data_IF_131404805347
#
_entry.id   IF_131404805347
#
_cell.length_a   1.000
_cell.length_b   1.000
_cell.length_c   1.000
_cell.angle_alpha   90.00
_cell.angle_beta   90.00
_cell.angle_gamma   90.00
#
_symmetry.space_group_name_H-M   'P 1'
#
loop_
_entity.id
_entity.type
_entity.pdbx_description
1 polymer ?
#
# COMPACT_ATOMS: atom_id res chain seq x y z
N UNK A 1 50.94 -17.42 -54.03
CA UNK A 1 49.79 -18.17 -54.03
C UNK A 1 50.07 -18.91 -52.68
N UNK A 2 50.02 -18.43 -51.67
CA UNK A 2 50.10 -19.16 -50.22
C UNK A 2 48.40 -20.26 -50.01
N UNK A 3 48.76 -21.53 -49.68
CA UNK A 3 47.56 -22.36 -49.26
C UNK A 3 47.22 -21.72 -48.11
N UNK A 4 46.44 -21.69 -47.66
CA UNK A 4 45.80 -21.93 -46.01
C UNK A 4 46.18 -22.87 -45.20
N UNK A 5 46.46 -23.14 -44.39
CA UNK A 5 46.46 -24.57 -43.47
C UNK A 5 45.29 -25.02 -43.09
N UNK A 6 44.91 -26.42 -43.39
CA UNK A 6 44.39 -27.44 -42.95
C UNK A 6 43.77 -26.82 -41.07
N UNK A 7 42.19 -26.82 -41.37
CA UNK A 7 41.16 -26.40 -40.74
C UNK A 7 41.09 -27.84 -39.90
N UNK A 8 41.69 -27.31 -38.64
CA UNK A 8 41.36 -28.22 -37.56
C UNK A 8 39.72 -28.33 -37.31
N UNK A 9 39.53 -29.69 -37.60
CA UNK A 9 37.76 -30.17 -37.27
C UNK A 9 37.80 -30.20 -35.65
N UNK A 10 37.27 -29.29 -34.91
CA UNK A 10 35.97 -29.61 -34.11
C UNK A 10 35.95 -31.09 -33.38
N UNK A 11 36.59 -31.00 -32.40
CA UNK A 11 36.29 -31.60 -31.41
C UNK A 11 34.56 -31.74 -31.07
N UNK A 12 33.70 -32.19 -31.86
CA UNK A 12 32.54 -32.89 -31.07
C UNK A 12 32.75 -33.84 -30.95
N UNK A 13 33.23 -34.01 -29.43
CA UNK A 13 33.04 -35.10 -28.72
C UNK A 13 31.34 -35.24 -28.16
N UNK A 14 30.83 -36.41 -28.85
CA UNK A 14 29.21 -36.88 -29.04
C UNK A 14 29.39 -37.28 -27.47
N UNK A 15 28.97 -36.25 -26.18
CA UNK A 15 28.55 -37.22 -25.15
C UNK A 15 28.12 -38.25 -25.29
N UNK A 16 28.13 -39.33 -24.66
CA UNK A 16 27.41 -40.73 -24.05
C UNK A 16 26.29 -40.32 -23.89
N UNK A 17 25.27 -41.54 -23.81
CA UNK A 17 23.53 -41.11 -23.04
C UNK A 17 23.56 -41.39 -21.80
N UNK A 18 24.68 -41.72 -20.95
CA UNK A 18 25.43 -41.45 -19.61
C UNK A 18 25.79 -40.38 -19.33
N UNK A 19 26.67 -39.68 -20.17
CA UNK A 19 26.92 -38.13 -19.78
C UNK A 19 26.23 -37.12 -20.18
N UNK A 20 25.04 -37.50 -21.35
CA UNK A 20 24.23 -36.59 -21.33
C UNK A 20 23.00 -36.43 -20.11
N UNK A 21 23.04 -37.94 -19.67
CA UNK A 21 21.68 -37.92 -18.47
C UNK A 21 22.07 -37.16 -17.24
N UNK A 22 23.82 -37.06 -17.06
CA UNK A 22 24.38 -36.84 -15.82
C UNK A 22 24.38 -35.08 -15.99
N UNK A 23 24.83 -34.70 -17.32
CA UNK A 23 24.74 -33.09 -17.55
C UNK A 23 23.19 -32.54 -17.51
N UNK A 24 21.97 -33.28 -17.89
CA UNK A 24 20.43 -33.21 -17.31
C UNK A 24 20.42 -32.77 -16.23
N UNK A 25 21.49 -33.75 -15.09
CA UNK A 25 20.66 -34.04 -13.34
C UNK A 25 21.42 -32.75 -12.80
N UNK A 26 23.04 -32.38 -13.55
CA UNK A 26 23.66 -31.68 -12.59
C UNK A 26 22.90 -29.97 -12.81
N UNK A 27 22.51 -29.85 -13.97
CA UNK A 27 21.69 -29.04 -14.53
C UNK A 27 20.43 -29.07 -13.80
N UNK A 28 19.54 -30.02 -13.44
CA UNK A 28 18.35 -29.49 -12.81
C UNK A 28 18.84 -29.20 -10.96
N UNK A 29 19.58 -30.13 -10.57
CA UNK A 29 20.33 -29.81 -9.01
C UNK A 29 20.82 -28.33 -8.77
N UNK A 30 21.70 -27.48 -9.98
CA UNK A 30 21.82 -26.68 -10.00
C UNK A 30 20.55 -24.95 -10.59
N UNK A 31 19.50 -25.60 -10.86
CA UNK A 31 18.49 -24.86 -11.01
C UNK A 31 17.68 -25.17 -9.55
N UNK A 32 17.55 -26.68 -8.67
CA UNK A 32 17.02 -26.11 -7.40
C UNK A 32 17.35 -25.40 -6.64
N UNK A 33 18.90 -25.24 -6.42
CA UNK A 33 19.94 -24.51 -6.31
C UNK A 33 19.31 -23.00 -5.63
N UNK A 34 19.22 -22.85 -7.04
CA UNK A 34 18.37 -21.14 -6.94
C UNK A 34 17.10 -21.19 -5.86
N UNK A 35 16.31 -22.16 -6.57
CA UNK A 35 15.12 -22.57 -5.86
C UNK A 35 14.73 -22.21 -4.62
N UNK A 36 16.55 -23.14 -4.13
CA UNK A 36 16.18 -23.23 -2.31
C UNK A 36 16.22 -22.20 -1.83
N UNK A 37 17.69 -21.32 -2.11
CA UNK A 37 17.76 -20.10 -1.86
C UNK A 37 16.29 -18.80 -1.21
N UNK A 38 15.26 -19.39 -2.33
CA UNK A 38 14.32 -18.48 -2.27
C UNK A 38 13.61 -19.21 -0.96
N UNK A 39 13.46 -20.42 -0.95
CA UNK A 39 13.31 -21.30 0.14
C UNK A 39 13.82 -21.13 1.31
N UNK A 40 14.81 -20.93 1.80
CA UNK A 40 15.64 -20.76 2.89
C UNK A 40 15.69 -19.22 3.30
N UNK A 41 15.43 -18.54 2.30
CA UNK A 41 15.09 -16.84 2.47
C UNK A 41 13.65 -16.81 3.47
N UNK A 42 13.11 -17.29 2.96
CA UNK A 42 11.70 -17.59 3.13
C UNK A 42 11.25 -18.24 4.96
N UNK A 43 12.05 -19.36 4.98
CA UNK A 43 12.03 -20.22 6.26
C UNK A 43 12.64 -19.07 7.00
N UNK A 44 13.55 -18.19 7.08
CA UNK A 44 13.87 -16.88 7.60
C UNK A 44 13.12 -15.68 7.76
N UNK A 45 12.37 -15.20 7.14
CA UNK A 45 11.51 -14.18 6.79
C UNK A 45 10.19 -14.63 7.65
N UNK A 46 9.44 -15.75 7.66
CA UNK A 46 8.71 -16.12 8.48
C UNK A 46 8.70 -15.99 9.98
N UNK A 47 9.93 -16.28 10.59
CA UNK A 47 9.67 -16.40 11.94
C UNK A 47 10.16 -14.99 12.42
N UNK A 48 10.86 -14.54 11.60
CA UNK A 48 11.62 -12.98 12.08
C UNK A 48 11.25 -11.46 11.36
N UNK A 49 10.22 -11.89 10.40
CA UNK A 49 9.69 -10.70 9.88
C UNK A 49 10.95 -9.79 9.04
N UNK A 50 11.80 -9.78 8.87
CA UNK A 50 12.90 -9.11 8.53
C UNK A 50 14.10 -10.12 7.58
N UNK A 51 15.37 -9.42 6.95
CA UNK A 51 15.94 -10.05 6.08
C UNK A 51 17.03 -9.59 6.43
N UNK A 52 17.39 -9.11 8.25
CA UNK A 52 18.48 -8.41 8.29
C UNK A 52 19.56 -9.19 8.63
N UNK A 53 19.79 -10.97 8.32
CA UNK A 53 20.79 -11.68 8.56
C UNK A 53 20.52 -12.74 7.75
N UNK A 54 21.01 -12.69 6.56
CA UNK A 54 20.98 -13.26 5.78
C UNK A 54 22.17 -14.67 5.53
N UNK A 55 23.14 -14.85 6.92
CA UNK A 55 24.59 -15.39 6.59
C UNK A 55 24.18 -16.98 7.20
N UNK A 56 22.44 -17.25 7.35
CA UNK A 56 21.92 -18.51 8.10
C UNK A 56 21.57 -19.23 6.55
N UNK A 57 21.65 -18.75 5.49
CA UNK A 57 20.95 -19.12 4.22
C UNK A 57 21.87 -20.36 3.46
N UNK A 58 21.65 -21.31 4.44
CA UNK A 58 22.35 -22.86 3.80
C UNK A 58 21.48 -24.09 4.94
N UNK A 59 20.62 -24.15 5.45
CA UNK A 59 19.93 -24.88 6.23
C UNK A 59 19.24 -25.56 5.05
N UNK A 60 18.56 -25.34 4.33
CA UNK A 60 17.85 -26.37 3.54
C UNK A 60 18.97 -27.42 2.55
N UNK A 61 20.11 -26.71 1.95
CA UNK A 61 21.18 -26.94 1.49
C UNK A 61 22.00 -27.91 2.42
N UNK A 62 21.79 -27.71 3.47
CA UNK A 62 23.18 -28.70 4.29
C UNK A 62 22.05 -30.19 4.24
N UNK A 63 20.35 -30.08 4.70
CA UNK A 63 20.16 -31.17 5.13
C UNK A 63 20.13 -31.72 3.67
N UNK A 64 19.66 -31.03 2.40
CA UNK A 64 19.82 -31.68 0.97
C UNK A 64 20.69 -32.97 0.79
N UNK A 65 22.26 -31.84 1.27
CA UNK A 65 23.69 -33.04 1.09
C UNK A 65 23.36 -34.10 1.73
N UNK A 66 22.94 -34.10 2.95
CA UNK A 66 22.83 -35.08 4.16
C UNK A 66 22.17 -36.19 3.66
N UNK A 67 21.34 -35.91 2.49
CA UNK A 67 19.98 -36.84 1.65
C UNK A 67 20.85 -37.42 0.54
N UNK A 68 21.41 -37.07 0.08
CA UNK A 68 22.01 -36.73 -1.39
C UNK A 68 23.64 -38.01 -0.71
N UNK A 69 23.58 -38.21 0.17
CA UNK A 69 25.00 -38.56 0.36
C UNK A 69 26.20 -38.61 -0.86
N UNK A 70 25.94 -40.27 -1.39
CA UNK A 70 26.92 -40.53 -2.60
C UNK A 70 26.03 -40.42 -3.88
N UNK A 71 26.68 -39.70 -4.35
CA UNK A 71 25.82 -38.67 -5.56
C UNK A 71 25.58 -40.14 -6.77
N UNK A 72 26.40 -41.16 -6.62
CA UNK A 72 25.68 -42.24 -7.57
C UNK A 72 24.74 -43.34 -7.36
N UNK A 73 23.92 -42.45 -6.42
CA UNK A 73 22.37 -43.19 -5.74
C UNK A 73 22.10 -42.50 -6.27
N UNK A 74 20.94 -43.23 -7.63
CA UNK A 74 19.59 -42.93 -8.03
C UNK A 74 18.64 -42.45 -7.14
N UNK A 75 18.34 -43.52 -6.11
CA UNK A 75 17.42 -43.84 -5.29
C UNK A 75 17.50 -42.29 -4.27
N UNK A 76 19.20 -41.89 -3.89
CA UNK A 76 19.30 -40.44 -3.20
C UNK A 76 18.32 -38.95 -3.71
N UNK A 77 18.52 -39.43 -4.99
CA UNK A 77 18.33 -38.16 -5.48
C UNK A 77 16.63 -38.16 -5.76
N UNK A 78 15.86 -39.19 -6.18
CA UNK A 78 14.13 -39.12 -6.04
C UNK A 78 14.21 -38.44 -4.02
N UNK A 79 14.66 -38.78 -3.14
CA UNK A 79 14.66 -38.63 -1.64
C UNK A 79 14.94 -36.57 -2.01
N UNK A 80 15.59 -36.44 -2.43
CA UNK A 80 16.48 -34.89 -2.19
C UNK A 80 15.16 -34.34 -3.23
N UNK A 81 14.53 -34.63 -3.79
CA UNK A 81 13.41 -34.01 -5.02
C UNK A 81 12.19 -33.84 -4.03
N UNK A 82 12.04 -35.61 -3.34
CA UNK A 82 11.19 -35.66 -2.57
C UNK A 82 10.64 -34.38 -1.44
N UNK A 83 12.33 -34.36 -0.40
CA UNK A 83 12.37 -33.40 0.36
C UNK A 83 12.07 -32.02 0.23
N UNK A 84 12.80 -31.63 -1.38
CA UNK A 84 12.68 -29.93 -1.77
C UNK A 84 10.71 -29.91 -2.20
N UNK A 85 10.21 -30.65 -2.45
CA UNK A 85 8.84 -30.53 -2.62
C UNK A 85 8.04 -30.54 -1.30
N UNK A 86 8.35 -31.26 -0.66
CA UNK A 86 7.15 -31.51 1.03
C UNK A 86 7.80 -29.66 1.50
N UNK A 87 9.14 -29.60 1.39
CA UNK A 87 9.10 -28.09 2.25
C UNK A 87 8.84 -26.80 1.74
N UNK A 88 8.81 -27.15 -0.04
CA UNK A 88 8.50 -26.10 -0.50
C UNK A 88 6.66 -25.88 -0.52
N UNK A 89 5.88 -26.79 -0.46
CA UNK A 89 4.85 -26.97 0.02
C UNK A 89 4.58 -26.36 1.24
N UNK A 90 5.61 -26.93 2.71
CA UNK A 90 5.02 -26.80 4.06
C UNK A 90 5.54 -24.54 4.04
N UNK A 91 6.89 -24.36 3.59
CA UNK A 91 7.10 -23.05 3.37
C UNK A 91 6.26 -21.87 2.43
N UNK A 92 5.64 -22.50 1.39
CA UNK A 92 4.23 -21.60 0.31
C UNK A 92 2.90 -21.60 1.42
N UNK A 93 2.74 -22.61 2.15
CA UNK A 93 1.50 -22.88 3.15
C UNK A 93 1.74 -21.79 4.24
N UNK A 94 3.25 -21.56 4.96
CA UNK A 94 3.87 -20.52 6.42
C UNK A 94 3.41 -19.41 5.52
N UNK A 95 4.21 -19.00 4.62
CA UNK A 95 4.19 -17.33 3.65
C UNK A 95 2.84 -17.25 3.22
N UNK A 96 1.94 -17.85 2.93
CA UNK A 96 0.34 -17.46 2.59
C UNK A 96 -0.07 -17.74 4.08
N UNK A 97 0.53 -17.61 5.29
CA UNK A 97 0.05 -17.39 6.64
C UNK A 97 0.76 -16.19 6.76
N UNK A 98 1.73 -15.16 6.52
CA UNK A 98 2.09 -14.19 6.26
C UNK A 98 1.39 -13.10 5.93
N UNK A 99 1.15 -13.36 4.47
CA UNK A 99 -0.09 -12.87 4.02
C UNK A 99 -1.22 -12.01 4.88
N UNK A 100 -1.42 -11.12 5.51
CA UNK A 100 -2.97 -10.98 6.79
C UNK A 100 -4.02 -10.92 5.41
N UNK A 101 -4.44 -11.92 5.83
CA UNK A 101 -5.64 -12.79 5.28
C UNK A 101 -6.86 -11.93 6.53
N UNK A 102 -6.11 -11.01 7.54
CA UNK A 102 -6.74 -10.70 8.57
C UNK A 102 -7.90 -9.56 7.85
N UNK A 103 -8.95 -9.23 7.25
CA UNK A 103 -9.98 -8.35 7.36
C UNK A 103 -10.15 -7.23 8.32
N UNK A 104 -10.09 -6.09 7.46
CA UNK A 104 -10.09 -5.36 8.64
C UNK A 104 -11.37 -5.02 9.14
N UNK A 105 -11.39 -4.58 10.06
CA UNK A 105 -12.82 -4.74 11.07
C UNK A 105 -12.93 -3.53 11.89
N UNK A 106 -14.46 -2.93 11.97
CA UNK A 106 -14.63 -1.72 12.64
C UNK A 106 -15.62 -0.72 11.50
N UNK A 107 -15.17 0.49 11.62
CA UNK A 107 -15.63 1.76 10.91
C UNK A 107 -14.77 1.89 10.44
N UNK A 108 -15.92 2.21 9.16
CA UNK A 108 -15.53 3.18 7.75
C UNK A 108 -16.61 4.17 7.36
N UNK A 109 -15.31 5.11 6.91
CA UNK A 109 -16.09 6.48 6.25
C UNK A 109 -15.84 6.33 4.81
N UNK A 110 -16.83 6.44 4.20
CA UNK A 110 -16.99 7.01 2.30
C UNK A 110 -17.17 8.14 2.21
N UNK A 111 -16.07 8.73 1.38
CA UNK A 111 -15.96 9.98 1.03
C UNK A 111 -16.45 9.85 -0.37
N UNK A 112 -17.17 10.71 -1.50
CA UNK A 112 -17.93 10.50 -2.59
C UNK A 112 -17.77 11.69 -3.20
N UNK A 113 -17.20 12.33 -4.34
CA UNK A 113 -16.75 13.09 -4.36
C UNK A 113 -17.51 13.83 -6.10
N UNK A 114 -18.01 14.31 -6.17
CA UNK A 114 -19.28 14.38 -7.79
C UNK A 114 -18.24 15.85 -8.64
N UNK A 115 -19.05 15.06 -9.88
CA UNK A 115 -17.96 15.88 -11.35
C UNK A 115 -19.13 17.57 -11.42
N UNK A 116 -18.65 18.72 -10.77
CA UNK A 116 -19.33 20.11 -10.92
C UNK A 116 -18.61 20.61 -11.96
N UNK A 117 -18.63 20.52 -13.58
CA UNK A 117 -18.27 20.63 -14.90
C UNK A 117 -19.52 21.69 -15.42
N UNK A 118 -20.63 21.78 -15.10
CA UNK A 118 -21.72 22.77 -15.13
C UNK A 118 -22.90 22.98 -14.62
N UNK A 119 -22.98 23.91 -14.16
CA UNK A 119 -24.21 24.35 -13.21
C UNK A 119 -24.03 23.85 -11.61
N UNK A 120 -22.95 23.77 -10.94
CA UNK A 120 -23.13 23.95 -9.40
C UNK A 120 -24.46 24.36 -8.31
N UNK A 121 -24.94 25.16 -8.82
CA UNK A 121 -26.49 25.45 -8.00
C UNK A 121 -27.23 24.24 -8.15
N UNK A 122 -27.49 23.97 -9.68
CA UNK A 122 -28.29 22.60 -9.89
C UNK A 122 -28.16 22.00 -9.18
N UNK A 123 -27.14 21.24 -9.15
CA UNK A 123 -25.94 19.89 -8.49
C UNK A 123 -26.54 20.27 -7.33
N UNK A 124 -25.81 21.10 -6.61
CA UNK A 124 -26.16 20.98 -5.18
C UNK A 124 -27.50 20.48 -5.03
N UNK A 125 -28.56 21.63 -5.30
CA UNK A 125 -29.74 21.39 -4.93
C UNK A 125 -30.52 19.84 -5.05
N UNK A 126 -30.07 19.20 -6.05
CA UNK A 126 -30.54 17.99 -6.70
C UNK A 126 -30.11 17.10 -5.42
N UNK A 127 -28.48 17.42 -5.42
CA UNK A 127 -27.96 16.14 -4.34
C UNK A 127 -28.07 16.15 -2.68
N UNK A 128 -28.19 17.50 -2.31
CA UNK A 128 -29.22 17.82 -0.92
C UNK A 128 -30.56 17.23 -0.60
N UNK A 129 -31.23 16.91 -2.07
CA UNK A 129 -32.20 16.52 -1.51
C UNK A 129 -32.08 14.98 -1.72
N UNK A 130 -30.93 14.41 -2.15
CA UNK A 130 -30.72 13.24 -2.56
C UNK A 130 -30.40 12.37 -1.04
N UNK A 131 -29.20 13.32 -0.42
CA UNK A 131 -28.56 13.29 0.85
C UNK A 131 -29.70 13.41 1.73
N UNK A 132 -30.53 14.29 1.89
CA UNK A 132 -31.90 14.22 2.82
C UNK A 132 -32.32 12.92 2.89
N UNK A 133 -33.05 12.39 2.09
CA UNK A 133 -33.61 11.09 1.92
C UNK A 133 -32.69 10.02 2.27
N UNK A 134 -31.16 10.03 2.11
CA UNK A 134 -30.54 8.91 2.66
C UNK A 134 -29.74 9.23 4.10
N UNK A 135 -29.02 8.79 3.96
CA UNK A 135 -27.97 8.59 5.36
C UNK A 135 -26.76 9.56 4.97
N UNK A 136 -26.13 9.69 4.07
CA UNK A 136 -25.51 10.59 3.66
C UNK A 136 -25.23 12.10 4.13
N UNK A 137 -24.07 12.55 4.57
CA UNK A 137 -23.71 14.00 4.50
C UNK A 137 -23.40 14.58 3.95
N UNK A 138 -23.70 15.52 3.20
CA UNK A 138 -23.28 16.87 2.18
C UNK A 138 -22.42 17.79 2.95
N UNK A 139 -20.98 17.79 1.75
CA UNK A 139 -20.52 18.84 2.28
C UNK A 139 -19.72 19.57 0.88
N UNK A 140 -19.30 21.11 1.26
CA UNK A 140 -18.62 21.40 -0.06
C UNK A 140 -16.92 21.49 0.83
N UNK A 141 -16.05 20.81 -0.58
CA UNK A 141 -14.39 21.17 -0.67
C UNK A 141 -14.23 22.30 -1.49
N UNK A 142 -13.36 22.83 -0.83
CA UNK A 142 -12.84 23.94 -1.84
C UNK A 142 -11.01 23.98 -2.00
N UNK A 143 -10.63 23.59 -2.44
CA UNK A 143 -9.28 23.20 -2.42
C UNK A 143 -7.99 23.75 -3.00
N UNK A 144 -7.17 24.72 -2.82
CA UNK A 144 -6.28 25.54 -3.36
C UNK A 144 -4.82 24.62 -3.78
N UNK A 145 -5.35 24.33 -5.10
CA UNK A 145 -4.50 23.95 -5.57
C UNK A 145 -3.44 24.64 -5.90
N UNK A 146 -2.25 24.42 -5.99
CA UNK A 146 -0.70 25.44 -5.66
C UNK A 146 -0.76 26.00 -7.02
N UNK A 147 -1.11 25.43 -8.32
CA UNK A 147 -1.50 25.97 -9.98
C UNK A 147 -2.86 27.08 -9.78
N UNK A 148 -2.30 28.33 -9.29
CA UNK A 148 -3.37 29.50 -9.98
C UNK A 148 -4.02 28.89 -10.89
N UNK A 149 -5.27 28.76 -11.22
CA UNK A 149 -5.90 29.23 -12.40
C UNK A 149 -7.58 28.85 -12.07
N UNK A 150 -8.01 27.97 -11.35
CA UNK A 150 -9.48 27.65 -10.74
C UNK A 150 -9.53 26.81 -9.75
N UNK A 151 -10.16 27.60 -8.32
CA UNK A 151 -10.85 26.54 -7.33
C UNK A 151 -12.08 26.76 -7.43
N UNK A 152 -12.33 25.19 -8.08
CA UNK A 152 -13.95 24.98 -8.49
C UNK A 152 -14.46 24.50 -7.09
N UNK A 153 -15.52 24.71 -6.37
CA UNK A 153 -15.93 24.04 -5.33
C UNK A 153 -16.48 22.83 -6.00
N UNK A 154 -16.01 21.33 -4.78
CA UNK A 154 -16.29 20.09 -5.13
C UNK A 154 -17.06 19.63 -4.07
N UNK A 155 -18.55 18.82 -4.43
CA UNK A 155 -19.65 18.63 -3.58
C UNK A 155 -18.68 16.99 -3.29
N UNK A 156 -19.01 16.85 -1.95
CA UNK A 156 -18.89 15.54 -1.61
C UNK A 156 -19.80 15.01 -0.33
N UNK A 157 -20.21 13.41 -1.08
CA UNK A 157 -21.16 13.04 0.37
C UNK A 157 -20.31 12.07 0.81
N UNK A 158 -20.59 12.30 2.09
CA UNK A 158 -19.83 11.38 3.45
C UNK A 158 -20.82 10.65 4.30
N UNK A 159 -20.53 9.26 4.87
CA UNK A 159 -21.09 8.38 5.49
C UNK A 159 -19.76 7.20 5.89
N UNK A 160 -20.39 7.07 7.32
CA UNK A 160 -19.92 5.88 8.37
C UNK A 160 -20.46 4.90 8.05
N UNK A 161 -19.76 3.49 7.80
CA UNK A 161 -19.91 1.83 7.45
C UNK A 161 -19.46 1.67 9.11
N UNK A 162 -20.19 0.29 9.18
CA UNK A 162 -19.62 -0.50 10.00
C UNK A 162 -19.81 -2.31 9.81
N UNK A 163 -18.39 -2.99 9.77
CA UNK A 163 -17.95 -4.10 8.68
C UNK A 163 -16.81 -4.50 8.74
N UNK A 164 -16.28 -4.89 7.30
CA UNK A 164 -15.20 -5.87 7.62
C UNK A 164 -14.64 -5.48 6.03
N UNK A 165 -13.14 -5.15 5.60
CA UNK A 165 -13.11 -4.92 4.74
C UNK A 165 -12.03 -6.23 4.19
N UNK A 166 -12.38 -6.80 2.90
CA UNK A 166 -12.58 -6.05 1.58
C UNK A 166 -14.02 -6.27 1.25
N UNK A 167 -14.66 -7.27 2.16
CA UNK A 167 -16.59 -7.18 2.08
C UNK A 167 -17.53 -6.62 2.00
N UNK A 168 -17.32 -5.02 2.78
CA UNK A 168 -17.91 -4.14 2.33
C UNK A 168 -17.61 -3.40 1.69
N UNK A 169 -16.58 -3.09 0.64
CA UNK A 169 -16.59 -2.67 -0.58
C UNK A 169 -17.76 -2.74 -1.46
N UNK A 170 -17.86 -3.94 -1.92
CA UNK A 170 -19.08 -4.17 -2.38
C UNK A 170 -20.55 -3.90 -2.66
N UNK A 171 -20.45 -3.89 -1.12
CA UNK A 171 -22.06 -3.12 -0.61
C UNK A 171 -21.96 -2.14 -0.29
N UNK A 172 -20.86 -1.42 -0.40
CA UNK A 172 -20.93 0.40 -0.14
C UNK A 172 -20.76 0.95 -1.94
N UNK A 173 -19.89 0.58 -3.10
CA UNK A 173 -20.14 0.11 -4.70
C UNK A 173 -22.16 0.13 -4.94
N UNK A 174 -22.36 -1.00 -4.27
CA UNK A 174 -24.01 -1.25 -4.72
C UNK A 174 -24.66 -0.41 -4.43
N UNK A 175 -24.69 0.48 -2.71
CA UNK A 175 -25.50 0.86 -2.74
C UNK A 175 -25.25 2.51 -2.96
N UNK A 176 -24.13 3.03 -3.46
CA UNK A 176 -23.82 4.13 -3.85
C UNK A 176 -24.33 4.10 -5.73
N UNK A 177 -24.15 2.97 -6.13
CA UNK A 177 -24.68 3.19 -7.34
C UNK A 177 -26.37 2.96 -7.66
N UNK A 178 -26.72 2.58 -6.58
CA UNK A 178 -28.26 3.06 -6.55
C UNK A 178 -28.91 3.96 -6.09
N UNK A 179 -27.86 4.84 -4.91
CA UNK A 179 -28.76 5.88 -4.41
C UNK A 179 -27.91 7.08 -4.87
N UNK A 180 -27.27 7.22 -6.06
CA UNK A 180 -26.48 8.28 -6.93
C UNK A 180 -25.99 7.56 -8.54
N UNK A 181 -27.08 6.79 -9.18
CA UNK A 181 -27.30 6.74 -10.11
C UNK A 181 -27.64 8.16 -11.34
N UNK A 182 -27.73 9.03 -10.77
CA UNK A 182 -27.83 10.28 -11.51
C UNK A 182 -27.18 11.43 -11.84
N UNK A 183 -26.20 10.85 -10.79
CA UNK A 183 -24.89 12.06 -10.97
C UNK A 183 -23.25 11.28 -11.08
N UNK A 184 -22.60 12.23 -11.74
CA UNK A 184 -21.04 11.46 -12.29
C UNK A 184 -20.48 11.37 -10.90
N UNK A 185 -19.97 10.56 -10.81
CA UNK A 185 -19.04 10.66 -9.39
C UNK A 185 -17.60 9.85 -10.02
N UNK A 186 -16.67 11.21 -9.62
CA UNK A 186 -15.40 11.88 -9.87
C UNK A 186 -14.79 10.75 -8.61
N UNK A 187 -14.83 10.44 -7.95
CA UNK A 187 -13.93 9.74 -6.73
C UNK A 187 -14.66 9.44 -5.89
N UNK A 188 -14.21 7.99 -5.85
CA UNK A 188 -14.32 7.47 -3.89
C UNK A 188 -13.44 7.04 -3.09
N UNK A 189 -13.40 7.29 -2.60
CA UNK A 189 -12.66 6.97 -1.19
C UNK A 189 -13.22 6.40 0.33
N UNK A 190 -12.86 5.14 0.53
CA UNK A 190 -12.78 4.20 1.46
C UNK A 190 -11.99 4.47 2.73
N UNK A 191 -12.20 4.88 3.70
CA UNK A 191 -11.11 5.46 5.09
C UNK A 191 -11.42 4.37 6.05
N UNK A 192 -10.83 3.61 6.57
CA UNK A 192 -10.59 3.00 8.30
C UNK A 192 -10.42 3.90 8.87
N UNK A 193 -11.30 3.56 9.96
CA UNK A 193 -10.39 4.27 11.87
C UNK A 193 -8.93 3.88 11.66
N UNK A 194 -8.15 3.80 12.48
CA UNK A 194 -6.82 3.33 12.75
C UNK A 194 -7.41 2.74 13.83
N UNK A 195 -8.45 3.00 15.06
CA UNK A 195 -8.42 1.79 15.92
C UNK A 195 -9.53 0.66 15.24
N UNK A 196 -9.63 0.26 14.10
CA UNK A 196 -9.91 -1.14 13.61
C UNK A 196 -8.97 -1.81 14.07
N UNK A 197 -9.17 -3.13 14.18
CA UNK A 197 -8.98 -4.44 13.88
C UNK A 197 -8.35 -4.52 12.33
N UNK A 198 -6.80 -4.53 11.89
CA UNK A 198 -5.95 -5.64 10.93
C UNK A 198 -5.79 -4.25 10.55
N UNK A 199 -6.12 -3.07 10.46
CA UNK A 199 -5.32 -1.73 10.51
C UNK A 199 -3.72 -2.07 10.50
N UNK A 200 -2.40 -1.83 9.46
CA UNK A 200 -1.17 -2.24 9.63
C UNK A 200 -0.72 -1.64 10.94
N UNK A 201 -0.07 -2.23 11.65
CA UNK A 201 0.45 -2.16 12.75
C UNK A 201 1.79 -1.37 12.78
N UNK A 202 2.44 -2.51 12.23
CA UNK A 202 3.92 -1.35 12.10
C UNK A 202 4.50 -0.98 10.40
N UNK A 203 5.89 -0.68 10.36
CA UNK A 203 6.08 -0.26 8.96
C UNK A 203 6.31 -1.14 7.91
N UNK A 204 7.02 -2.71 9.03
CA UNK A 204 7.25 -3.67 8.03
C UNK A 204 5.58 -4.19 7.59
N UNK A 205 5.06 -4.90 8.50
CA UNK A 205 3.15 -4.68 8.36
C UNK A 205 2.56 -3.98 7.21
N UNK A 206 3.31 -3.21 6.78
CA UNK A 206 2.69 -1.74 5.62
C UNK A 206 3.31 -2.22 4.54
N UNK A 207 5.16 -2.55 4.77
CA UNK A 207 5.34 -2.68 3.57
C UNK A 207 5.16 -4.07 3.25
N UNK A 208 4.54 -4.96 3.94
CA UNK A 208 4.76 -6.43 3.21
C UNK A 208 3.36 -6.99 2.43
N UNK A 209 2.52 -6.08 3.12
CA UNK A 209 1.18 -6.75 2.58
C UNK A 209 0.15 -5.33 2.05
N UNK A 210 0.47 -4.12 2.16
CA UNK A 210 0.24 -3.00 1.36
C UNK A 210 0.44 -2.15 0.51
N UNK A 211 -0.20 -2.11 -0.54
CA UNK A 211 0.47 -1.58 -1.69
C UNK A 211 0.67 0.08 -1.29
N UNK A 212 2.26 0.23 -1.42
CA UNK A 212 2.92 1.59 -1.25
C UNK A 212 2.19 2.64 -1.90
N UNK A 213 1.56 2.52 -2.66
CA UNK A 213 1.31 3.89 -3.26
C UNK A 213 -0.81 4.28 -3.13
N UNK A 214 -0.74 3.27 -2.97
CA UNK A 214 -2.68 3.26 -2.72
C UNK A 214 -3.01 3.50 -0.99
N UNK A 215 -2.39 2.82 -0.46
CA UNK A 215 -2.89 2.86 1.16
C UNK A 215 -2.17 3.47 1.68
N UNK A 216 -2.92 4.39 2.41
CA UNK A 216 -1.80 5.63 3.81
C UNK A 216 -3.05 6.09 4.95
N UNK A 217 -2.02 6.18 5.57
CA UNK A 217 -2.18 7.00 7.24
C UNK A 217 -2.71 8.21 6.55
N UNK A 218 -3.85 8.72 6.81
CA UNK A 218 -4.31 10.34 6.70
C UNK A 218 -4.43 10.95 7.64
N UNK A 219 -3.88 11.79 7.71
CA UNK A 219 -4.00 13.15 9.15
C UNK A 219 -4.70 14.63 8.77
N UNK A 220 -5.81 14.34 9.20
CA UNK A 220 -6.30 15.76 9.11
C UNK A 220 -6.15 16.72 10.34
N UNK A 221 -5.80 18.36 10.23
CA UNK A 221 -5.75 19.13 11.27
C UNK A 221 -6.47 20.08 10.63
N UNK A 222 -7.54 20.76 11.84
CA UNK A 222 -8.60 21.81 11.88
C UNK A 222 -7.52 23.04 11.91
N UNK A 223 -7.30 24.49 10.79
CA UNK A 223 -6.57 25.56 11.02
C UNK A 223 -7.47 26.42 11.35
N UNK A 224 -7.45 27.63 12.14
CA UNK A 224 -8.49 29.25 12.31
C UNK A 224 -8.01 29.59 10.77
N UNK A 225 -9.38 29.85 10.33
CA UNK A 225 -9.01 30.70 8.93
C UNK A 225 -8.20 32.16 9.42
N UNK A 226 -7.32 32.36 9.03
CA UNK A 226 -6.46 33.27 8.72
C UNK A 226 -4.93 33.40 9.23
N UNK A 227 -4.30 32.47 8.91
CA UNK A 227 -2.79 32.13 9.18
C UNK A 227 -2.08 31.75 8.09
N UNK A 228 -1.99 32.22 7.02
CA UNK A 228 -0.97 31.96 6.06
C UNK A 228 0.35 31.92 6.35
N UNK A 229 1.06 32.26 7.88
CA UNK A 229 2.04 31.91 8.70
C UNK A 229 2.00 30.53 8.90
N UNK A 230 0.80 29.71 9.41
CA UNK A 230 0.51 28.59 10.02
C UNK A 230 1.16 27.65 8.87
N UNK A 231 0.59 27.38 7.70
CA UNK A 231 0.70 26.68 6.44
C UNK A 231 2.10 26.61 6.17
N UNK A 232 2.84 27.58 6.38
CA UNK A 232 3.95 27.89 5.48
C UNK A 232 5.21 27.34 6.92
N UNK A 233 4.47 27.80 7.70
CA UNK A 233 5.58 26.57 8.96
C UNK A 233 5.61 25.34 9.24
N UNK A 234 4.25 24.81 8.87
CA UNK A 234 3.78 23.52 8.46
C UNK A 234 4.23 22.97 7.61
N UNK A 235 4.28 23.52 6.30
CA UNK A 235 4.99 23.07 5.26
C UNK A 235 6.62 23.14 5.53
N UNK A 236 7.49 24.02 6.40
CA UNK A 236 8.66 23.73 6.76
C UNK A 236 9.01 22.44 7.54
N UNK A 237 8.20 22.33 8.49
CA UNK A 237 8.48 21.14 9.55
C UNK A 237 8.23 19.94 8.79
N UNK A 238 7.51 19.84 7.96
CA UNK A 238 7.39 18.84 6.56
C UNK A 238 8.19 18.65 6.04
N UNK A 239 9.00 19.45 5.62
CA UNK A 239 10.01 19.53 4.37
C UNK A 239 11.20 19.71 4.75
N UNK A 240 11.43 19.78 6.23
CA UNK A 240 12.81 19.42 6.60
C UNK A 240 13.03 18.00 7.48
N UNK A 241 11.49 17.59 7.60
CA UNK A 241 11.50 15.91 8.24
C UNK A 241 11.32 14.87 6.64
N UNK A 242 11.05 15.21 5.79
CA UNK A 242 11.03 14.64 4.70
C UNK A 242 12.42 14.13 4.20
N UNK A 243 13.56 15.04 4.55
CA UNK A 243 15.19 14.71 4.66
C UNK A 243 15.42 13.67 5.45
N UNK A 244 14.76 13.40 6.61
CA UNK A 244 15.21 12.43 7.38
C UNK A 244 14.09 11.00 7.31
N UNK A 245 13.39 11.29 6.92
CA UNK A 245 12.15 10.17 6.44
C UNK A 245 11.89 9.81 4.85
N UNK A 246 12.86 9.01 4.35
CA UNK A 246 12.55 8.75 3.26
C UNK A 246 11.54 7.94 2.51
N UNK A 247 10.57 8.63 2.78
CA UNK A 247 9.05 8.46 2.49
C UNK A 247 8.14 9.21 1.94
N UNK A 248 7.32 9.04 0.99
CA UNK A 248 6.56 9.75 0.01
C UNK A 248 5.64 10.07 1.25
N UNK A 249 5.83 11.59 1.72
CA UNK A 249 4.58 11.90 2.12
C UNK A 249 3.85 13.42 1.54
N UNK A 250 2.39 13.30 1.38
CA UNK A 250 1.81 14.52 0.58
C UNK A 250 1.17 15.24 1.65
N UNK A 251 0.97 16.85 1.53
CA UNK A 251 0.76 17.66 2.14
C UNK A 251 -0.49 18.74 1.25
N UNK A 252 -1.76 19.05 1.83
CA UNK A 252 -2.73 19.73 0.85
C UNK A 252 -3.76 20.46 2.02
N UNK A 253 -3.74 21.25 1.78
CA UNK A 253 -4.69 22.54 2.09
C UNK A 253 -6.40 22.57 1.42
N UNK A 254 -7.35 22.53 2.07
CA UNK A 254 -8.47 22.73 1.45
C UNK A 254 -9.33 22.99 2.59
N UNK A 255 -10.30 23.82 2.66
CA UNK A 255 -11.79 24.44 3.39
C UNK A 255 -12.98 23.41 3.17
N UNK A 256 -13.76 23.04 4.24
CA UNK A 256 -14.56 21.92 3.98
C UNK A 256 -15.78 23.04 4.45
N UNK A 257 -16.72 22.98 4.15
CA UNK A 257 -18.02 23.85 4.72
C UNK A 257 -19.04 22.69 4.42
N UNK A 258 -19.45 22.04 5.88
CA UNK A 258 -20.72 21.28 5.82
C UNK A 258 -21.57 21.95 5.93
N UNK A 259 -22.85 21.55 5.12
CA UNK A 259 -24.59 22.46 4.81
C UNK A 259 -25.02 22.46 5.84
N UNK A 260 -25.09 21.37 6.80
CA UNK A 260 -25.96 21.42 7.78
C UNK A 260 -25.61 22.70 8.64
N UNK A 261 -23.86 22.76 8.96
CA UNK A 261 -24.05 23.46 9.95
C UNK A 261 -23.07 25.08 9.45
N UNK A 262 -22.95 25.11 8.37
CA UNK A 262 -23.17 26.75 7.98
C UNK A 262 -21.25 26.83 7.73
N UNK A 263 -20.85 26.15 8.71
CA UNK A 263 -19.12 26.48 9.36
C UNK A 263 -18.01 26.28 8.27
N UNK A 264 -17.66 27.20 8.09
CA UNK A 264 -16.22 26.76 7.42
C UNK A 264 -15.13 26.43 7.74
N UNK A 265 -14.69 25.24 7.89
CA UNK A 265 -13.43 24.88 8.75
C UNK A 265 -11.97 24.73 7.66
N UNK A 266 -11.32 25.45 7.85
CA UNK A 266 -9.62 25.38 6.76
C UNK A 266 -9.07 23.63 7.67
N UNK A 267 -8.51 23.03 6.74
CA UNK A 267 -8.60 21.26 7.18
C UNK A 267 -6.89 21.70 6.41
N UNK A 268 -6.03 20.91 7.31
CA UNK A 268 -4.57 20.42 6.42
C UNK A 268 -4.59 19.03 6.31
N UNK A 269 -4.21 18.51 5.31
CA UNK A 269 -4.38 16.82 5.03
C UNK A 269 -3.05 16.52 5.26
N UNK A 270 -2.36 15.44 5.52
CA UNK A 270 -1.06 14.97 5.83
C UNK A 270 -1.31 13.47 5.32
N UNK A 271 -0.40 12.82 4.29
CA UNK A 271 -0.92 11.56 3.96
C UNK A 271 0.72 10.83 4.13
N UNK A 272 0.65 9.88 4.83
CA UNK A 272 1.77 8.56 4.69
C UNK A 272 1.57 7.25 4.19
N UNK A 273 2.33 6.94 3.01
CA UNK A 273 2.28 5.95 2.25
C UNK A 273 2.80 4.85 2.49
N UNK A 274 4.25 4.47 3.43
CA UNK A 274 4.70 3.55 3.62
C UNK A 274 5.23 2.91 5.59
N UNK A 275 4.31 3.58 5.91
CA UNK A 275 4.41 3.64 7.62
C UNK A 275 3.34 3.04 8.31
N UNK A 276 3.39 2.10 9.12
CA UNK A 276 2.85 1.37 9.64
C UNK A 276 1.85 2.24 10.91
N UNK A 277 0.53 2.02 11.86
CA UNK A 277 -0.27 2.70 12.29
C UNK A 277 0.49 3.28 13.55
N UNK A 278 2.09 2.48 14.39
CA UNK A 278 2.64 3.10 15.44
C UNK A 278 3.43 4.48 15.02
N UNK A 279 4.38 4.56 14.06
CA UNK A 279 5.26 5.73 13.75
C UNK A 279 4.02 6.29 13.02
N UNK A 280 2.86 6.05 11.91
CA UNK A 280 2.05 7.22 12.00
C UNK A 280 1.28 7.87 13.07
N UNK A 281 0.99 7.25 14.58
CA UNK A 281 0.39 7.55 15.20
C UNK A 281 1.82 8.68 16.39
N UNK A 282 2.91 8.00 16.21
CA UNK A 282 4.11 9.02 16.83
C UNK A 282 4.47 10.38 16.30
N UNK A 283 4.43 10.28 14.83
CA UNK A 283 4.29 11.36 13.44
C UNK A 283 3.28 12.41 14.05
N UNK A 284 2.11 11.97 14.04
CA UNK A 284 1.09 12.75 14.41
C UNK A 284 0.93 13.70 15.77
N UNK A 285 1.94 12.74 17.00
CA UNK A 285 1.95 13.78 18.19
C UNK A 285 3.19 15.14 18.10
N UNK A 286 4.07 14.14 17.14
CA UNK A 286 5.08 15.40 17.26
C UNK A 286 4.16 16.66 16.17
N UNK A 287 3.69 16.63 15.35
CA UNK A 287 3.00 17.47 14.83
C UNK A 287 2.08 18.15 15.19
N UNK A 288 0.96 17.33 16.25
CA UNK A 288 0.52 18.26 17.13
C UNK A 288 1.40 19.04 18.31
N UNK A 289 2.56 18.30 18.87
CA UNK A 289 2.99 18.99 19.89
C UNK A 289 3.88 20.87 19.18
N UNK A 290 4.48 20.37 17.95
CA UNK A 290 4.80 21.80 17.65
C UNK A 290 3.03 22.47 17.04
N UNK A 291 2.40 22.30 16.82
CA UNK A 291 1.01 22.95 15.99
C UNK A 291 0.67 23.88 17.73
N UNK A 292 0.52 22.95 18.96
CA UNK A 292 0.64 23.57 20.21
C UNK A 292 1.43 24.78 20.45
N UNK A 293 2.88 24.55 20.25
CA UNK A 293 3.53 25.70 20.24
C UNK A 293 3.63 26.61 19.74
N UNK A 294 3.18 26.99 18.23
CA UNK A 294 2.60 27.99 18.25
C UNK A 294 1.49 28.50 18.31
N UNK A 295 0.83 28.30 19.51
CA UNK A 295 -0.64 28.53 20.52
C UNK A 295 -2.14 28.45 19.53
N UNK A 296 -2.04 27.51 18.82
CA UNK A 296 -3.34 27.14 17.61
C UNK A 296 -3.97 25.95 18.71
N UNK A 297 -5.83 26.34 18.90
CA UNK A 297 -6.32 25.46 19.31
C UNK A 297 -6.90 24.46 18.23
N UNK A 298 -5.60 23.69 17.59
CA UNK A 298 -6.38 22.38 16.78
C UNK A 298 -6.79 21.46 17.18
N UNK A 299 -7.79 20.81 16.65
CA UNK A 299 -8.95 19.95 16.99
C UNK A 299 -8.39 18.53 16.63
N UNK A 300 -7.67 17.52 17.44
CA UNK A 300 -7.05 16.28 16.63
C UNK A 300 -8.52 15.72 15.89
N UNK A 301 -8.50 15.45 15.13
CA UNK A 301 -8.83 15.02 14.23
C UNK A 301 -8.72 13.26 14.58
N UNK A 302 -9.47 12.24 14.57
CA UNK A 302 -8.86 10.69 14.18
C UNK A 302 -8.10 10.54 13.21
N UNK A 303 -6.58 9.90 13.47
CA UNK A 303 -5.79 9.26 12.03
C UNK A 303 -7.24 8.74 11.27
N UNK A 304 -6.88 8.20 9.87
CA UNK A 304 -7.84 7.09 9.18
C UNK A 304 -6.47 6.21 8.41
N UNK A 305 -7.27 5.47 8.03
CA UNK A 305 -6.13 4.87 6.82
C UNK A 305 -7.30 4.75 5.70
N UNK A 306 -6.49 4.62 4.78
CA UNK A 306 -6.90 4.12 2.90
C UNK A 306 -7.00 2.95 2.69
N UNK A 307 -8.33 2.97 2.41
CA UNK A 307 -7.93 1.15 2.26
C UNK A 307 -8.68 0.72 0.73
N UNK A 308 -9.09 2.25 0.24
CA UNK A 308 -9.81 1.94 -0.80
C UNK A 308 -10.07 3.40 -1.32
N UNK A 309 -9.65 3.58 -3.34
CA UNK A 309 -9.52 5.10 -3.77
C UNK A 309 -9.59 4.68 -5.19
N UNK A 310 -10.68 5.15 -5.75
CA UNK A 310 -11.15 5.14 -7.24
C UNK A 310 -10.15 5.61 -7.69
N UNK A 311 -9.38 6.54 -7.74
CA UNK A 311 -8.58 7.20 -8.57
C UNK A 311 -6.72 7.55 -8.03
N UNK A 312 -6.24 6.78 -7.50
CA UNK A 312 -5.07 6.72 -7.24
C UNK A 312 -3.52 6.47 -8.21
N UNK A 313 -4.74 6.09 -9.20
CA UNK A 313 -3.61 6.01 -10.27
C UNK A 313 -3.13 8.09 -11.03
N UNK A 314 -4.04 8.91 -11.16
CA UNK A 314 -3.74 10.23 -11.17
C UNK A 314 -3.40 11.05 -9.95
N UNK A 315 -3.42 10.47 -9.09
CA UNK A 315 -2.00 11.23 -8.02
C UNK A 315 -0.68 10.34 -8.51
N UNK A 316 -0.19 9.91 -8.93
CA UNK A 316 1.37 10.60 -9.84
C UNK A 316 1.78 11.28 -9.80
N UNK A 317 2.83 11.37 -9.04
CA UNK A 317 3.76 12.58 -8.73
C UNK A 317 3.87 13.13 -9.54
N UNK A 318 3.71 14.63 -9.74
CA UNK A 318 4.47 15.55 -10.71
C UNK A 318 6.04 15.73 -10.11
N UNK A 319 6.47 14.87 -10.68
CA UNK A 319 8.01 14.70 -10.54
C UNK A 319 8.54 16.11 -10.40
N UNK A 320 9.18 16.50 -9.24
CA UNK A 320 9.69 17.80 -9.34
C UNK A 320 11.31 17.55 -9.36
#
# INVERSE_FOLDING_TARGET
>A
MMNPPPRSSSCCSSLTDGEKTQARRDFIFKNLFHGIRFLDLAEQLIPTRSMYDLSRVSYILDIMKDIRGDPTDEAALDRVLDFVRIKSTEIKTRLDTLVPREPIRGIFKVYITFECRSNFPQMLKELKNKCHNTKYQLAIIQADTNTKKDTFPQLIAIRSYHGEYPSIGGLIENEVNEDFAEFDIARMIIKSSVSNQGVPSSDIDKQLFWDEQTHCFELHYHLLPNQSHVERSFYRIIDGRKRRLALESSCSSYTMKRIDQNRSQSILKMSFFDIGRKTALEMNDEVMNTLKQYSHPSSKIEPEFVVYDTNIDAMKIVDS
#
